data_IF_138082833049
#
_entry.id   IF_138082833049
#
_cell.length_a   1.000
_cell.length_b   1.000
_cell.length_c   1.000
_cell.angle_alpha   90.00
_cell.angle_beta   90.00
_cell.angle_gamma   90.00
#
_symmetry.space_group_name_H-M   'P 1'
#
loop_
_entity.id
_entity.type
_entity.pdbx_description
1 polymer ?
#
# COMPACT_ATOMS: atom_id res chain seq x y z
N UNK A 1 -0.81 26.84 52.20
CA UNK A 1 -2.59 26.46 51.78
C UNK A 1 -2.74 24.95 51.81
N UNK A 2 -3.53 24.37 52.59
CA UNK A 2 -4.12 22.80 52.59
C UNK A 2 -4.53 22.09 50.86
N UNK A 3 -3.85 21.54 51.09
CA UNK A 3 -3.96 19.89 51.77
C UNK A 3 -5.52 19.28 51.49
N UNK A 4 -5.89 18.06 51.29
CA UNK A 4 -7.23 17.18 51.50
C UNK A 4 -7.91 17.04 50.42
N UNK A 5 -8.37 15.57 50.14
CA UNK A 5 -7.91 14.52 50.76
C UNK A 5 -8.76 13.16 49.70
N UNK A 6 -8.16 12.27 49.58
CA UNK A 6 -8.99 11.00 49.00
C UNK A 6 -10.14 10.49 49.74
N UNK A 7 -10.66 9.60 49.36
CA UNK A 7 -11.30 8.46 50.06
C UNK A 7 -11.63 7.35 49.10
N UNK A 8 -11.13 5.94 49.51
CA UNK A 8 -11.57 4.88 48.88
C UNK A 8 -12.84 3.61 50.07
N UNK A 9 -13.67 3.05 48.99
CA UNK A 9 -14.11 2.05 49.99
C UNK A 9 -14.53 1.39 48.98
N UNK A 10 -14.51 -0.15 49.16
CA UNK A 10 -14.75 -1.04 49.78
C UNK A 10 -15.79 -1.61 49.49
N UNK A 11 -15.43 -3.12 49.09
CA UNK A 11 -15.96 -4.62 49.09
C UNK A 11 -17.66 -4.72 49.76
N UNK A 12 -18.68 -5.69 48.88
CA UNK A 12 -18.80 -6.54 49.15
C UNK A 12 -19.60 -7.34 48.45
N UNK A 13 -19.36 -8.78 48.56
CA UNK A 13 -19.73 -10.02 47.53
C UNK A 13 -21.08 -10.26 47.68
N UNK A 14 -21.68 -10.72 46.73
CA UNK A 14 -22.86 -11.60 46.88
C UNK A 14 -23.12 -12.45 45.89
N UNK A 15 -23.48 -13.76 45.77
CA UNK A 15 -23.91 -14.55 44.51
C UNK A 15 -25.42 -14.63 44.39
N UNK A 16 -25.67 -14.30 43.27
CA UNK A 16 -26.64 -15.65 42.75
C UNK A 16 -26.70 -16.24 41.30
N UNK A 17 -27.21 -17.35 41.28
CA UNK A 17 -27.39 -18.22 39.94
C UNK A 17 -28.46 -17.91 39.07
N UNK A 18 -28.38 -18.05 37.98
CA UNK A 18 -28.90 -18.12 36.70
C UNK A 18 -28.82 -18.19 35.46
N UNK A 19 -29.16 -19.77 35.17
CA UNK A 19 -28.98 -19.77 33.87
C UNK A 19 -30.21 -19.81 32.94
N UNK A 20 -30.00 -19.17 31.68
CA UNK A 20 -31.30 -19.08 30.59
C UNK A 20 -31.08 -19.59 29.44
N UNK A 21 -31.88 -21.06 29.42
CA UNK A 21 -31.44 -21.48 28.08
C UNK A 21 -32.85 -21.64 27.38
N UNK A 22 -33.19 -21.12 26.42
CA UNK A 22 -34.43 -21.55 25.37
C UNK A 22 -33.82 -21.81 23.99
N UNK A 23 -35.13 -22.26 23.44
CA UNK A 23 -34.47 -23.85 22.75
C UNK A 23 -34.48 -23.47 21.00
N UNK A 24 -34.37 -25.02 20.75
CA UNK A 24 -34.56 -25.02 19.02
C UNK A 24 -35.77 -25.69 18.54
N UNK A 25 -36.21 -25.04 17.50
CA UNK A 25 -37.66 -25.61 16.96
C UNK A 25 -37.41 -26.23 15.89
N UNK A 26 -37.62 -27.53 15.20
CA UNK A 26 -37.61 -28.04 14.22
C UNK A 26 -38.75 -27.66 13.27
N UNK A 27 -38.64 -27.95 11.54
CA UNK A 27 -39.26 -27.25 11.24
C UNK A 27 -40.19 -28.20 10.50
N UNK A 28 -41.58 -28.29 10.82
CA UNK A 28 -42.90 -29.41 10.60
C UNK A 28 -42.75 -28.88 9.01
N UNK A 29 -43.45 -30.20 8.05
CA UNK A 29 -43.86 -29.80 6.56
C UNK A 29 -44.74 -28.80 6.50
N UNK A 30 -45.18 -28.46 5.16
CA UNK A 30 -46.06 -27.94 4.84
C UNK A 30 -46.15 -27.78 3.19
N UNK A 31 -47.19 -29.01 2.67
CA UNK A 31 -47.26 -29.26 0.95
C UNK A 31 -47.67 -27.82 0.36
N UNK A 32 -46.73 -28.42 -0.90
CA UNK A 32 -46.50 -27.33 -2.20
C UNK A 32 -48.06 -27.23 -3.02
N UNK A 33 -48.41 -25.97 -3.12
CA UNK A 33 -49.69 -25.43 -3.74
C UNK A 33 -49.14 -25.67 -5.11
N UNK A 34 -50.13 -25.94 -6.08
CA UNK A 34 -50.31 -26.38 -7.91
C UNK A 34 -50.21 -25.29 -8.22
N UNK A 35 -48.90 -24.84 -9.41
CA UNK A 35 -49.03 -23.88 -9.85
C UNK A 35 -49.99 -23.82 -11.24
N UNK A 36 -50.92 -22.54 -11.37
CA UNK A 36 -51.81 -22.49 -12.45
C UNK A 36 -51.27 -22.09 -13.79
N UNK A 37 -52.07 -22.70 -14.88
CA UNK A 37 -51.48 -22.71 -16.22
C UNK A 37 -51.24 -21.54 -16.93
N UNK A 38 -51.47 -20.47 -16.17
CA UNK A 38 -50.80 -18.84 -16.76
C UNK A 38 -49.35 -18.35 -16.34
N UNK A 39 -48.78 -19.47 -14.81
CA UNK A 39 -48.01 -19.10 -14.95
C UNK A 39 -46.57 -19.92 -15.36
N UNK A 40 -46.53 -21.30 -15.69
CA UNK A 40 -45.63 -21.93 -16.77
C UNK A 40 -45.62 -21.28 -18.72
N UNK A 41 -46.45 -20.18 -18.75
CA UNK A 41 -46.63 -19.82 -20.28
C UNK A 41 -45.60 -18.36 -19.97
N UNK A 42 -45.52 -17.73 -19.09
CA UNK A 42 -44.60 -16.59 -18.81
C UNK A 42 -43.32 -17.17 -18.45
N UNK A 43 -42.75 -18.38 -17.85
CA UNK A 43 -41.51 -18.55 -17.14
C UNK A 43 -40.96 -19.62 -18.82
N UNK A 44 -41.88 -20.00 -19.64
CA UNK A 44 -41.49 -20.76 -21.16
C UNK A 44 -41.12 -19.53 -22.09
N UNK A 45 -41.81 -18.36 -21.71
CA UNK A 45 -41.62 -17.29 -23.37
C UNK A 45 -40.34 -16.46 -22.68
N UNK A 46 -39.84 -16.34 -21.22
CA UNK A 46 -38.67 -15.67 -20.68
C UNK A 46 -37.11 -16.40 -21.56
N UNK A 47 -37.53 -18.00 -21.33
CA UNK A 47 -36.40 -19.00 -21.93
C UNK A 47 -36.12 -19.13 -23.29
N UNK A 48 -36.99 -18.36 -24.14
CA UNK A 48 -37.24 -18.62 -25.38
C UNK A 48 -36.21 -17.28 -25.93
N UNK A 49 -36.77 -16.06 -25.28
CA UNK A 49 -36.10 -15.05 -25.89
C UNK A 49 -34.82 -14.74 -25.72
N UNK A 50 -33.87 -15.49 -24.37
CA UNK A 50 -32.50 -15.76 -23.75
C UNK A 50 -31.93 -16.42 -25.23
N UNK A 51 -32.66 -17.34 -25.68
CA UNK A 51 -31.49 -18.66 -26.56
C UNK A 51 -31.48 -17.67 -28.21
N UNK A 52 -32.44 -16.69 -28.58
CA UNK A 52 -32.56 -15.90 -29.39
C UNK A 52 -31.76 -15.12 -29.33
N UNK A 53 -31.22 -14.61 -28.07
CA UNK A 53 -30.33 -13.46 -28.48
C UNK A 53 -28.87 -14.04 -27.75
N UNK A 54 -28.76 -15.44 -27.61
CA UNK A 54 -27.71 -15.62 -27.52
C UNK A 54 -26.97 -16.36 -29.03
N UNK A 55 -28.04 -17.04 -29.81
CA UNK A 55 -27.84 -17.42 -30.99
C UNK A 55 -27.51 -15.92 -32.11
N UNK A 56 -27.81 -14.95 -31.86
CA UNK A 56 -27.26 -13.43 -32.79
C UNK A 56 -25.94 -13.27 -32.47
N UNK A 57 -25.29 -13.50 -31.26
CA UNK A 57 -24.30 -12.90 -30.75
C UNK A 57 -23.04 -13.59 -31.81
N UNK A 58 -23.45 -15.13 -32.12
CA UNK A 58 -22.37 -16.12 -32.36
C UNK A 58 -22.12 -15.55 -33.67
N UNK A 59 -23.01 -14.89 -34.68
CA UNK A 59 -23.08 -14.71 -35.96
C UNK A 59 -22.26 -13.38 -35.94
N UNK A 60 -22.07 -12.67 -34.92
CA UNK A 60 -21.38 -11.29 -35.60
C UNK A 60 -19.67 -11.01 -35.13
N UNK A 61 -19.14 -12.66 -35.59
CA UNK A 61 -17.43 -12.35 -35.11
C UNK A 61 -17.09 -12.84 -36.50
N UNK A 62 -17.17 -12.29 -37.23
CA UNK A 62 -16.62 -12.94 -38.16
C UNK A 62 -16.59 -11.33 -39.44
N UNK A 63 -15.87 -10.10 -39.11
CA UNK A 63 -14.82 -9.45 -40.26
C UNK A 63 -13.88 -8.36 -39.24
N UNK A 64 -13.11 -8.24 -39.68
CA UNK A 64 -11.79 -7.80 -39.17
C UNK A 64 -11.67 -6.52 -38.65
N UNK A 65 -10.39 -6.62 -37.53
CA UNK A 65 -9.80 -4.91 -37.88
C UNK A 65 -9.86 -4.06 -38.14
N UNK A 66 -10.06 -2.78 -37.35
CA UNK A 66 -9.29 -1.07 -37.10
C UNK A 66 -10.02 -0.42 -36.05
N UNK A 67 -8.90 0.08 -35.10
CA UNK A 67 -9.43 1.18 -34.49
C UNK A 67 -10.22 0.99 -33.19
N UNK A 68 -10.02 1.08 -32.10
CA UNK A 68 -9.88 1.56 -31.10
C UNK A 68 -9.51 1.58 -29.87
N UNK A 69 -8.53 2.37 -29.23
CA UNK A 69 -7.74 2.15 -27.84
C UNK A 69 -8.92 2.84 -27.07
N UNK A 70 -9.23 2.39 -25.96
CA UNK A 70 -10.17 2.87 -24.84
C UNK A 70 -10.28 1.91 -23.98
N UNK A 71 -9.73 2.20 -22.47
CA UNK A 71 -9.75 0.92 -21.77
C UNK A 71 -10.60 0.04 -21.26
N UNK A 72 -10.72 -1.38 -20.98
CA UNK A 72 -11.73 -2.11 -20.13
C UNK A 72 -10.98 -3.44 -20.40
N UNK A 73 -10.84 -4.22 -18.90
CA UNK A 73 -9.62 -5.22 -18.76
C UNK A 73 -10.40 -6.33 -19.37
N UNK A 74 -8.91 -7.05 -19.69
CA UNK A 74 -8.28 -8.31 -20.86
C UNK A 74 -9.20 -9.15 -19.89
N UNK A 75 -10.16 -10.04 -19.98
CA UNK A 75 -10.70 -11.33 -19.85
C UNK A 75 -9.98 -12.17 -20.95
N UNK A 76 -8.88 -12.94 -20.42
CA UNK A 76 -8.35 -13.84 -21.48
C UNK A 76 -9.49 -15.25 -21.50
N UNK A 77 -9.58 -16.45 -22.73
CA UNK A 77 -10.83 -17.32 -23.34
C UNK A 77 -10.69 -18.27 -21.69
N UNK A 78 -9.88 -18.14 -20.59
CA UNK A 78 -9.51 -19.32 -19.74
C UNK A 78 -9.56 -19.06 -18.21
N UNK A 79 -10.86 -17.81 -18.25
CA UNK A 79 -11.50 -17.41 -17.02
C UNK A 79 -10.22 -16.99 -16.02
N UNK A 80 -8.45 -17.21 -16.08
CA UNK A 80 -7.57 -16.71 -15.25
C UNK A 80 -7.63 -15.10 -15.45
N UNK A 81 -8.17 -14.93 -14.25
CA UNK A 81 -7.62 -12.97 -13.45
C UNK A 81 -5.80 -13.25 -13.71
N UNK A 82 -5.21 -13.20 -14.61
CA UNK A 82 -3.72 -12.98 -15.16
C UNK A 82 -3.56 -11.79 -13.98
N UNK A 83 -2.62 -11.84 -12.99
CA UNK A 83 -1.69 -11.19 -12.04
C UNK A 83 -0.61 -10.64 -13.20
N UNK A 84 -0.63 -10.84 -14.02
CA UNK A 84 0.50 -9.84 -14.83
C UNK A 84 0.13 -9.15 -14.99
N UNK A 85 0.43 -8.31 -14.35
CA UNK A 85 0.83 -6.40 -14.38
C UNK A 85 1.14 -6.43 -15.63
N UNK A 86 0.05 -5.25 -16.86
CA UNK A 86 0.59 -5.43 -18.38
C UNK A 86 2.33 -4.75 -18.54
N UNK A 87 2.28 -5.50 -19.15
CA UNK A 87 3.93 -5.89 -19.55
C UNK A 87 4.02 -3.79 -20.26
N UNK A 88 3.48 -2.82 -19.80
CA UNK A 88 3.70 -1.85 -20.34
C UNK A 88 3.28 -0.63 -19.18
N UNK A 89 3.81 -0.54 -18.13
CA UNK A 89 4.20 0.81 -17.44
C UNK A 89 5.32 1.15 -17.94
N UNK A 90 5.59 1.72 -18.59
CA UNK A 90 6.81 2.59 -18.71
C UNK A 90 7.00 3.22 -17.08
N UNK A 91 8.08 2.84 -16.97
CA UNK A 91 9.02 3.56 -15.62
C UNK A 91 8.78 4.88 -15.53
N UNK A 92 7.56 5.32 -14.79
CA UNK A 92 7.59 7.00 -14.27
C UNK A 92 9.60 7.09 -14.30
N UNK A 93 9.96 8.11 -15.38
CA UNK A 93 10.78 9.00 -15.05
C UNK A 93 11.16 9.19 -13.45
N UNK A 94 10.02 10.01 -12.56
CA UNK A 94 9.81 10.45 -11.33
C UNK A 94 10.17 9.48 -10.68
N UNK A 95 9.84 8.06 -11.29
CA UNK A 95 10.19 6.54 -9.69
C UNK A 95 11.29 6.46 -10.02
N UNK A 96 12.21 6.96 -11.04
CA UNK A 96 13.55 6.19 -10.86
C UNK A 96 14.59 6.66 -9.60
N UNK A 97 14.20 7.68 -8.86
CA UNK A 97 14.77 8.08 -7.50
C UNK A 97 14.14 6.86 -6.47
N UNK A 98 13.07 5.87 -6.26
CA UNK A 98 12.33 5.58 -5.13
C UNK A 98 13.25 4.47 -5.05
N UNK A 99 14.37 3.90 -5.17
CA UNK A 99 15.13 3.22 -4.76
C UNK A 99 15.86 4.17 -3.76
N UNK A 100 16.03 5.29 -3.97
CA UNK A 100 17.33 5.63 -3.16
C UNK A 100 16.65 5.79 -1.83
N UNK A 101 15.39 5.75 -1.83
CA UNK A 101 14.66 6.43 -0.70
C UNK A 101 14.32 5.06 0.31
N UNK A 102 15.07 4.17 0.22
CA UNK A 102 14.80 2.51 0.80
C UNK A 102 15.92 2.52 1.63
N UNK A 103 15.89 3.41 2.59
CA UNK A 103 17.38 3.07 3.39
C UNK A 103 16.75 2.71 4.77
N UNK A 104 17.26 1.95 5.52
CA UNK A 104 17.36 1.55 7.12
C UNK A 104 18.13 2.58 7.86
N UNK A 105 18.09 3.10 8.61
CA UNK A 105 19.30 3.86 9.56
C UNK A 105 20.20 2.89 10.13
N UNK A 106 21.39 3.28 10.27
CA UNK A 106 22.47 2.91 10.81
C UNK A 106 22.63 3.69 12.09
N UNK A 107 23.62 3.01 12.94
CA UNK A 107 24.44 4.22 13.84
C UNK A 107 24.99 5.62 13.38
N UNK A 108 25.35 5.60 12.54
CA UNK A 108 26.22 6.69 11.84
C UNK A 108 25.16 7.58 10.99
N UNK A 109 23.85 6.99 10.59
CA UNK A 109 22.97 8.04 10.26
C UNK A 109 22.04 8.39 11.38
N UNK A 110 21.95 7.84 12.26
CA UNK A 110 21.45 8.57 13.43
C UNK A 110 22.09 9.62 13.50
N UNK A 111 23.38 9.27 14.12
CA UNK A 111 24.59 10.42 14.72
C UNK A 111 24.24 11.28 13.21
N UNK A 112 24.86 11.51 11.95
CA UNK A 112 24.47 12.37 10.70
C UNK A 112 22.97 12.74 10.87
N UNK A 113 21.86 12.48 11.38
CA UNK A 113 20.52 12.92 11.37
C UNK A 113 20.31 14.06 12.75
N UNK A 114 21.15 13.82 13.59
CA UNK A 114 20.93 14.64 14.67
C UNK A 114 21.42 15.63 14.77
N UNK A 115 22.76 15.49 13.85
CA UNK A 115 23.38 16.88 13.52
C UNK A 115 22.61 17.72 13.39
N UNK A 116 23.11 19.16 14.07
CA UNK A 116 22.59 20.91 13.29
C UNK A 116 23.04 21.24 12.41
N UNK A 117 24.10 20.64 11.68
CA UNK A 117 24.52 20.78 10.11
C UNK A 117 23.76 20.24 9.22
N UNK A 118 22.62 19.07 9.46
CA UNK A 118 21.22 18.56 8.92
C UNK A 118 20.62 19.77 7.90
N UNK A 119 20.37 20.89 8.31
CA UNK A 119 19.90 21.84 8.14
C UNK A 119 20.22 22.73 6.90
N UNK A 120 21.51 22.84 6.75
CA UNK A 120 22.58 23.10 5.70
C UNK A 120 22.69 22.15 4.94
N UNK A 121 23.02 21.17 4.92
CA UNK A 121 23.04 19.68 4.18
C UNK A 121 21.87 19.94 3.37
N UNK A 122 20.52 19.65 3.97
CA UNK A 122 19.38 19.39 2.89
C UNK A 122 19.39 20.65 2.20
N UNK A 123 19.55 21.68 2.62
CA UNK A 123 19.23 22.99 2.06
C UNK A 123 20.00 22.94 0.50
N UNK A 124 21.32 22.57 1.01
CA UNK A 124 22.17 22.95 -0.16
C UNK A 124 22.22 21.73 -1.00
N UNK A 125 21.75 20.53 -0.96
CA UNK A 125 21.08 19.44 -1.89
C UNK A 125 19.94 19.52 -2.38
N UNK A 126 19.04 20.38 -2.40
CA UNK A 126 17.78 20.70 -1.97
C UNK A 126 17.85 20.22 -4.36
N UNK A 127 18.50 21.14 -4.75
CA UNK A 127 18.29 20.76 -6.64
C UNK A 127 18.84 19.66 -6.75
N UNK A 128 19.34 18.74 -6.09
CA UNK A 128 19.28 17.04 -6.43
C UNK A 128 17.98 16.17 -5.99
N UNK A 129 17.26 16.53 -5.12
CA UNK A 129 16.35 16.41 -4.53
C UNK A 129 15.13 15.97 -6.10
N UNK A 130 14.25 14.70 -6.45
CA UNK A 130 13.60 14.66 -7.24
C UNK A 130 12.41 14.95 -6.93
N UNK A 131 12.16 15.60 -5.68
CA UNK A 131 10.83 15.89 -4.98
C UNK A 131 10.75 17.47 -5.77
N UNK A 132 11.89 17.89 -5.42
CA UNK A 132 11.81 19.58 -6.34
C UNK A 132 11.74 19.41 -7.78
N UNK A 133 12.50 18.58 -8.02
CA UNK A 133 12.22 18.60 -9.55
C UNK A 133 10.39 18.07 -9.98
N UNK A 134 10.06 17.38 -9.07
CA UNK A 134 8.68 16.99 -9.75
C UNK A 134 7.75 18.42 -9.61
N UNK A 135 8.21 19.19 -8.52
CA UNK A 135 7.40 20.13 -8.21
C UNK A 135 7.87 21.11 -9.21
N UNK A 136 8.96 21.47 -9.85
CA UNK A 136 9.42 22.49 -10.83
C UNK A 136 7.84 23.13 -11.61
N UNK A 137 7.11 21.91 -12.21
CA UNK A 137 6.29 22.17 -13.26
C UNK A 137 5.10 22.90 -12.80
N UNK A 138 4.55 22.74 -11.50
CA UNK A 138 3.31 23.38 -10.69
C UNK A 138 3.64 24.90 -10.45
N UNK A 139 4.87 24.30 -10.01
CA UNK A 139 5.65 25.71 -9.29
C UNK A 139 6.03 27.16 -10.30
N UNK A 140 6.55 26.55 -11.45
CA UNK A 140 6.84 27.27 -12.73
C UNK A 140 5.17 27.82 -13.20
N UNK A 141 4.38 27.05 -13.08
CA UNK A 141 3.51 27.61 -13.65
C UNK A 141 2.63 28.51 -13.06
N UNK A 142 2.57 28.13 -11.69
CA UNK A 142 2.36 29.75 -10.22
C UNK A 142 2.91 31.05 -10.83
N UNK A 143 4.46 30.40 -11.02
CA UNK A 143 5.02 31.69 -11.33
C UNK A 143 5.01 32.60 -12.46
N UNK A 144 4.44 31.57 -13.27
CA UNK A 144 4.47 32.23 -14.74
C UNK A 144 3.14 33.33 -14.58
N UNK A 145 2.21 32.58 -14.16
CA UNK A 145 0.35 33.16 -13.92
C UNK A 145 1.20 34.76 -12.97
N UNK A 146 1.89 34.53 -12.05
CA UNK A 146 2.17 35.84 -11.15
C UNK A 146 3.01 37.18 -12.43
N UNK A 147 4.09 36.33 -13.27
CA UNK A 147 4.93 37.29 -14.03
C UNK A 147 3.99 37.46 -15.10
N UNK A 148 2.95 36.64 -15.30
CA UNK A 148 1.66 37.34 -16.44
C UNK A 148 1.11 38.71 -15.90
N UNK A 149 0.84 38.27 -14.62
CA UNK A 149 0.04 39.73 -13.89
C UNK A 149 0.44 40.51 -13.82
N UNK A 150 2.17 40.62 -13.63
CA UNK A 150 2.53 42.26 -13.32
C UNK A 150 3.07 42.88 -14.87
N UNK A 151 3.30 41.81 -16.23
CA UNK A 151 3.00 42.51 -17.83
C UNK A 151 1.83 43.20 -17.77
N UNK A 152 0.81 42.55 -17.28
CA UNK A 152 -0.79 43.09 -17.76
C UNK A 152 -0.73 44.19 -17.32
N UNK A 153 0.00 44.43 -15.86
CA UNK A 153 -0.59 45.52 -14.87
C UNK A 153 0.03 46.83 -15.14
N UNK A 154 1.69 46.62 -15.64
CA UNK A 154 2.51 47.55 -15.96
C UNK A 154 2.30 47.85 -17.73
N UNK A 155 2.11 46.75 -18.55
CA UNK A 155 1.14 47.27 -19.89
C UNK A 155 0.23 48.02 -19.55
N UNK A 156 -0.93 47.94 -18.60
CA UNK A 156 -2.56 48.80 -18.47
C UNK A 156 -1.73 50.00 -18.28
N UNK A 157 -0.37 50.28 -17.43
CA UNK A 157 -0.13 51.57 -16.80
C UNK A 157 0.86 52.33 -17.23
N UNK A 158 1.19 51.97 -19.12
CA UNK A 158 1.94 51.92 -19.84
C UNK A 158 1.14 52.70 -20.86
N UNK A 159 -0.25 52.17 -21.02
CA UNK A 159 -1.16 52.69 -21.95
C UNK A 159 -0.70 51.85 -23.11
N UNK A 160 0.01 50.24 -22.79
CA UNK A 160 0.41 49.80 -24.11
C UNK A 160 -1.20 48.83 -24.44
N UNK A 161 -1.55 48.28 -23.67
CA UNK A 161 -3.02 48.01 -23.52
C UNK A 161 -4.20 48.32 -24.51
N UNK A 162 -5.42 47.44 -24.77
CA UNK A 162 -6.44 48.30 -25.50
C UNK A 162 -7.07 49.10 -25.06
N UNK A 163 -8.13 50.09 -24.84
CA UNK A 163 -8.44 50.97 -23.95
C UNK A 163 -10.00 50.75 -23.62
N UNK A 164 -10.40 49.20 -24.22
CA UNK A 164 -11.27 48.72 -23.78
C UNK A 164 -11.07 47.49 -22.35
N UNK A 165 -10.02 47.86 -22.37
CA UNK A 165 -9.12 46.82 -21.17
C UNK A 165 -9.08 47.42 -19.86
N UNK A 166 -9.88 46.97 -18.75
CA UNK A 166 -9.77 47.98 -17.54
C UNK A 166 -8.70 47.18 -16.39
N UNK A 167 -7.89 46.44 -16.71
CA UNK A 167 -6.96 45.41 -16.29
C UNK A 167 -7.43 44.30 -15.61
N UNK A 168 -6.42 43.73 -14.68
CA UNK A 168 -6.82 41.81 -14.16
C UNK A 168 -7.82 42.24 -13.18
N UNK A 169 -8.38 41.26 -13.03
CA UNK A 169 -9.42 41.10 -11.20
C UNK A 169 -8.30 41.65 -10.29
N UNK A 170 -8.46 42.40 -9.21
CA UNK A 170 -8.15 42.66 -8.06
C UNK A 170 -9.08 42.03 -6.68
N UNK A 171 -8.54 40.90 -6.87
CA UNK A 171 -9.77 40.36 -5.30
C UNK A 171 -8.71 40.66 -3.99
N UNK A 172 -9.47 40.99 -3.30
CA UNK A 172 -8.83 41.36 -1.45
C UNK A 172 -8.48 39.75 -1.35
N UNK A 173 -7.17 40.09 -0.52
CA UNK A 173 -6.53 39.08 0.49
C UNK A 173 -7.39 38.35 1.48
N UNK A 174 -8.46 38.53 1.74
CA UNK A 174 -9.18 37.93 2.75
C UNK A 174 -9.75 36.66 2.33
N UNK A 175 -10.11 35.97 1.16
CA UNK A 175 -10.45 35.20 1.32
C UNK A 175 -9.48 33.95 0.68
N UNK A 176 -8.24 34.65 0.83
CA UNK A 176 -6.83 33.73 0.66
C UNK A 176 -6.03 33.47 1.95
N UNK A 177 -6.32 34.42 2.96
CA UNK A 177 -6.43 34.27 4.03
C UNK A 177 -7.16 33.11 4.84
N UNK A 178 -8.54 33.55 4.45
CA UNK A 178 -9.54 32.52 5.33
C UNK A 178 -9.24 31.11 4.60
N UNK A 179 -9.41 31.01 3.51
CA UNK A 179 -8.87 29.46 2.53
C UNK A 179 -7.69 28.98 2.98
N UNK A 180 -6.42 29.78 3.12
CA UNK A 180 -5.20 29.15 3.37
C UNK A 180 -5.62 28.71 4.37
N UNK A 181 -6.20 28.96 5.92
CA UNK A 181 -5.98 28.02 6.98
C UNK A 181 -6.86 26.41 6.74
N UNK A 182 -7.77 26.42 5.67
CA UNK A 182 -8.44 25.07 5.56
C UNK A 182 -7.27 24.29 4.60
N UNK A 183 -6.92 25.12 3.86
CA UNK A 183 -5.90 24.63 2.54
C UNK A 183 -4.79 23.64 3.80
N UNK A 184 -4.00 24.37 5.30
CA UNK A 184 -3.28 23.78 5.29
C UNK A 184 -3.83 22.91 6.29
N UNK A 185 -4.63 22.99 6.97
CA UNK A 185 -5.43 21.82 7.26
C UNK A 185 -5.81 20.38 6.86
N UNK A 186 -6.17 20.73 5.47
CA UNK A 186 -6.53 19.71 4.53
C UNK A 186 -5.32 18.91 4.23
N UNK A 187 -4.15 19.51 3.98
CA UNK A 187 -2.81 19.20 3.74
C UNK A 187 -2.01 18.44 4.85
N UNK A 188 -2.26 18.79 6.07
CA UNK A 188 -1.68 18.09 7.53
C UNK A 188 -3.07 16.68 7.42
N UNK A 189 -4.12 16.76 7.25
CA UNK A 189 -5.13 15.70 7.52
C UNK A 189 -4.28 14.61 6.87
N UNK A 190 -4.61 14.81 4.82
CA UNK A 190 -3.78 14.28 4.15
C UNK A 190 -2.47 13.42 4.34
N UNK A 191 -1.38 14.30 4.85
CA UNK A 191 -0.33 13.33 4.98
C UNK A 191 -0.25 13.17 6.44
N UNK A 192 -0.99 12.56 7.31
CA UNK A 192 -1.16 12.38 8.28
C UNK A 192 -2.66 10.65 8.14
N UNK A 193 -3.22 11.02 6.91
CA UNK A 193 -3.50 9.61 6.53
C UNK A 193 -2.72 9.37 5.48
N UNK A 194 -1.64 9.72 4.79
CA UNK A 194 -1.18 8.81 4.42
C UNK A 194 0.50 8.07 4.80
N UNK A 195 0.71 8.73 6.20
CA UNK A 195 1.42 8.10 7.51
C UNK A 195 1.00 6.99 7.98
N UNK A 196 0.06 7.24 8.33
CA UNK A 196 -1.27 5.73 9.30
C UNK A 196 -1.11 4.82 7.82
N UNK A 197 -0.90 5.17 7.10
CA UNK A 197 -0.71 4.12 5.62
C UNK A 197 0.45 3.36 5.91
N UNK A 198 1.83 4.38 5.88
CA UNK A 198 2.93 3.65 6.03
C UNK A 198 3.40 2.76 6.99
N UNK A 199 2.65 3.47 8.40
CA UNK A 199 2.95 3.13 9.48
C UNK A 199 2.55 1.45 9.94
N UNK A 200 1.41 1.35 8.98
CA UNK A 200 0.30 0.20 9.14
C UNK A 200 1.25 -0.60 8.23
N UNK A 201 1.91 -0.65 6.96
CA UNK A 201 2.83 -1.27 6.27
C UNK A 201 3.70 -1.50 6.69
N UNK A 202 4.58 -0.67 7.41
CA UNK A 202 5.78 -1.26 8.11
C UNK A 202 5.53 -1.88 9.15
N UNK A 203 4.28 -1.94 10.38
CA UNK A 203 3.86 -2.76 11.01
C UNK A 203 3.68 -4.37 10.60
N UNK A 204 3.06 -4.29 9.48
CA UNK A 204 3.10 -6.03 9.20
C UNK A 204 4.49 -6.86 8.84
N UNK A 205 5.67 -6.01 7.65
CA UNK A 205 6.17 -6.76 8.03
C UNK A 205 7.42 -6.70 9.42
N UNK A 206 7.09 -6.09 10.60
CA UNK A 206 7.53 -6.18 11.49
C UNK A 206 7.05 -7.46 11.78
N UNK A 207 6.11 -8.01 11.84
CA UNK A 207 5.03 -8.96 12.18
C UNK A 207 5.98 -10.30 11.17
N UNK A 208 6.06 -9.90 10.13
CA UNK A 208 6.48 -11.47 9.77
C UNK A 208 7.99 -11.31 9.91
N UNK A 209 9.08 -10.89 10.05
CA UNK A 209 10.10 -10.55 11.00
C UNK A 209 9.41 -11.02 12.00
N UNK A 210 9.43 -11.06 13.07
CA UNK A 210 9.47 -11.54 14.05
C UNK A 210 8.88 -13.27 14.12
N UNK A 211 7.06 -13.84 13.34
CA UNK A 211 6.60 -14.93 13.14
C UNK A 211 7.81 -15.53 12.01
N UNK A 212 8.24 -15.13 11.62
CA UNK A 212 9.38 -16.04 10.89
C UNK A 212 10.53 -16.72 11.35
N UNK A 213 10.77 -15.90 12.45
CA UNK A 213 11.98 -16.62 13.66
C UNK A 213 11.15 -17.89 13.98
N UNK A 214 9.80 -17.19 14.98
CA UNK A 214 9.03 -18.49 15.78
C UNK A 214 8.34 -19.61 15.18
N UNK A 215 8.31 -19.53 13.74
CA UNK A 215 7.73 -20.47 12.48
C UNK A 215 9.17 -21.41 12.29
N UNK A 216 9.70 -20.63 12.36
CA UNK A 216 11.69 -21.83 11.76
C UNK A 216 11.85 -22.23 12.89
N UNK A 217 11.72 -21.64 14.52
CA UNK A 217 12.31 -22.41 15.52
C UNK A 217 11.39 -23.22 15.84
N UNK A 218 10.30 -23.57 15.52
CA UNK A 218 9.41 -24.49 15.86
C UNK A 218 9.38 -25.63 14.69
N UNK A 219 9.54 -25.17 13.72
CA UNK A 219 10.00 -26.40 12.51
C UNK A 219 11.27 -26.77 12.74
N UNK A 220 12.06 -26.58 13.19
CA UNK A 220 13.29 -26.97 13.59
C UNK A 220 13.52 -27.79 14.88
N UNK A 221 12.67 -27.80 16.02
CA UNK A 221 12.31 -28.30 17.07
C UNK A 221 11.25 -28.95 17.09
N UNK A 222 10.36 -29.66 15.92
CA UNK A 222 9.18 -30.24 16.26
C UNK A 222 9.43 -31.29 15.03
N UNK A 223 9.48 -30.37 13.78
CA UNK A 223 9.27 -31.32 12.41
C UNK A 223 10.82 -32.47 12.18
N UNK A 224 10.65 -33.45 11.70
CA UNK A 224 12.06 -34.83 11.03
C UNK A 224 12.91 -33.26 10.58
N UNK A 225 14.51 -33.82 10.62
CA UNK A 225 15.27 -32.86 10.09
C UNK A 225 15.51 -32.58 8.33
N UNK A 226 15.02 -33.25 7.83
CA UNK A 226 14.33 -32.91 6.36
C UNK A 226 13.33 -32.23 6.01
N UNK A 227 12.56 -32.40 6.61
CA UNK A 227 11.03 -31.80 6.20
C UNK A 227 11.36 -30.02 6.78
N UNK A 228 11.92 -30.32 8.08
CA UNK A 228 12.68 -29.05 8.59
C UNK A 228 13.17 -27.88 8.14
N UNK A 229 14.41 -28.50 7.07
CA UNK A 229 15.17 -27.80 6.26
C UNK A 229 14.24 -27.15 4.91
N UNK A 230 12.96 -28.40 4.59
CA UNK A 230 12.55 -27.74 3.37
C UNK A 230 11.60 -26.85 3.98
N UNK A 231 11.14 -26.99 4.75
CA UNK A 231 9.86 -25.80 5.31
C UNK A 231 10.81 -24.73 5.24
N UNK A 232 12.00 -24.49 6.37
CA UNK A 232 13.05 -23.76 6.47
C UNK A 232 13.26 -22.26 5.35
N UNK A 233 13.52 -23.25 4.21
CA UNK A 233 13.80 -23.13 2.44
C UNK A 233 13.06 -22.02 2.18
N UNK A 234 11.04 -23.08 2.18
CA UNK A 234 10.56 -21.75 2.00
C UNK A 234 10.07 -20.63 2.43
N UNK A 235 10.10 -20.84 3.64
CA UNK A 235 10.43 -19.39 4.99
C UNK A 235 11.81 -18.35 4.37
N UNK A 236 12.80 -18.80 3.76
CA UNK A 236 13.38 -17.88 3.44
C UNK A 236 13.18 -17.48 2.46
N UNK A 237 12.29 -17.91 1.50
CA UNK A 237 11.90 -17.28 -0.45
C UNK A 237 10.66 -16.26 0.32
N UNK A 238 9.48 -16.93 1.04
CA UNK A 238 8.54 -16.16 1.21
C UNK A 238 8.65 -15.01 1.20
N UNK A 239 9.15 -14.35 1.62
CA UNK A 239 9.64 -12.59 2.08
C UNK A 239 10.09 -11.88 0.62
N UNK A 240 10.55 -12.45 0.19
CA UNK A 240 11.15 -12.29 -1.36
C UNK A 240 9.78 -12.40 -2.34
N UNK A 241 9.06 -13.58 -1.84
CA UNK A 241 8.01 -13.88 -2.90
C UNK A 241 6.87 -12.81 -2.50
N UNK A 242 6.69 -12.51 -1.39
CA UNK A 242 5.67 -11.14 -0.51
C UNK A 242 6.21 -9.89 -0.94
N UNK A 243 7.47 -9.45 -1.39
CA UNK A 243 8.10 -8.62 -1.56
C UNK A 243 7.66 -8.22 -3.34
N UNK A 244 8.02 -9.14 -3.89
CA UNK A 244 7.39 -9.07 -5.69
C UNK A 244 5.67 -8.85 -5.45
N UNK A 245 5.49 -9.31 -4.64
CA UNK A 245 3.84 -9.44 -4.45
C UNK A 245 3.28 -8.13 -4.68
N UNK A 246 4.22 -7.16 -3.65
CA UNK A 246 3.40 -6.17 -3.35
C UNK A 246 4.31 -4.43 -3.78
N UNK A 247 5.28 -5.17 -4.73
CA UNK A 247 5.47 -4.29 -5.73
C UNK A 247 5.76 -4.48 -7.16
N UNK A 248 6.43 -3.78 -8.14
CA UNK A 248 5.78 -3.89 -9.43
C UNK A 248 7.48 -3.62 -10.39
N UNK A 249 8.52 -2.87 -9.36
CA UNK A 249 9.97 -2.83 -9.75
C UNK A 249 10.68 -4.02 -9.90
N UNK A 250 10.21 -5.44 -9.53
CA UNK A 250 11.40 -6.58 -9.24
C UNK A 250 10.68 -7.65 -9.68
N UNK A 251 11.82 -8.36 -10.43
CA UNK A 251 11.36 -9.67 -11.03
C UNK A 251 11.50 -11.29 -9.97
N UNK A 252 10.26 -11.25 -9.41
CA UNK A 252 10.78 -12.70 -8.44
C UNK A 252 11.78 -14.19 -9.22
N UNK A 253 11.70 -13.94 -10.26
CA UNK A 253 13.26 -14.89 -11.08
C UNK A 253 14.20 -14.70 -10.74
N UNK A 254 14.20 -12.98 -10.47
CA UNK A 254 15.92 -13.13 -10.18
C UNK A 254 16.04 -13.45 -8.67
N UNK A 255 15.09 -12.67 -8.24
CA UNK A 255 14.76 -13.23 -6.56
C UNK A 255 15.53 -14.06 -5.68
N UNK A 256 14.72 -15.12 -6.18
CA UNK A 256 14.88 -16.47 -6.27
C UNK A 256 16.16 -17.43 -6.54
N UNK A 257 17.02 -16.34 -7.77
CA UNK A 257 18.10 -17.78 -8.09
C UNK A 257 17.68 -18.81 -7.96
N UNK A 258 19.11 -19.53 -7.27
CA UNK A 258 19.38 -21.12 -7.21
C UNK A 258 18.44 -21.56 -6.19
N UNK A 259 17.52 -20.96 -5.27
CA UNK A 259 17.27 -21.22 -4.26
C UNK A 259 15.84 -22.02 -3.76
N UNK A 260 15.70 -22.48 -5.31
CA UNK A 260 14.21 -23.45 -5.69
C UNK A 260 14.81 -24.15 -6.20
N UNK A 261 14.17 -25.65 -6.46
CA UNK A 261 14.69 -26.34 -7.95
C UNK A 261 14.32 -26.23 -9.15
N UNK A 262 14.44 -26.51 -10.28
CA UNK A 262 13.80 -25.70 -11.79
C UNK A 262 11.97 -26.26 -11.37
N UNK A 263 11.54 -27.22 -11.43
CA UNK A 263 10.47 -27.28 -11.23
C UNK A 263 9.67 -26.77 -9.66
N UNK A 264 10.03 -26.22 -8.55
CA UNK A 264 9.82 -25.92 -8.15
C UNK A 264 9.52 -23.88 -7.77
N UNK A 265 10.64 -23.93 -8.70
CA UNK A 265 10.50 -22.42 -9.09
C UNK A 265 9.36 -22.06 -10.44
N UNK A 266 9.55 -23.15 -11.13
CA UNK A 266 8.42 -23.54 -12.25
C UNK A 266 6.99 -23.19 -12.08
N UNK A 267 6.55 -23.97 -10.91
CA UNK A 267 5.41 -23.93 -10.30
C UNK A 267 4.88 -22.74 -9.87
N UNK A 268 6.15 -22.17 -8.47
CA UNK A 268 6.25 -20.63 -8.15
C UNK A 268 5.27 -19.69 -9.04
N UNK A 269 6.32 -19.49 -9.89
CA UNK A 269 6.18 -18.56 -11.15
C UNK A 269 4.95 -18.50 -12.06
N UNK A 270 4.24 -19.38 -11.91
CA UNK A 270 3.24 -20.34 -12.68
C UNK A 270 1.75 -19.95 -11.97
N UNK A 271 2.28 -20.07 -10.37
CA UNK A 271 0.90 -19.29 -9.20
C UNK A 271 0.32 -18.39 -9.59
N UNK A 272 -1.77 -18.34 -9.78
CA UNK A 272 -2.05 -17.08 -9.74
C UNK A 272 -1.84 -15.94 -8.47
N UNK A 273 -1.75 -16.99 -7.35
CA UNK A 273 -1.49 -16.22 -5.88
C UNK A 273 0.12 -16.54 -5.46
N UNK A 274 1.21 -16.31 -5.58
CA UNK A 274 2.27 -16.58 -5.61
C UNK A 274 2.76 -16.77 -3.53
N UNK A 275 2.57 -15.64 -3.28
CA UNK A 275 2.63 -16.00 -1.80
C UNK A 275 1.37 -17.39 -0.79
N UNK A 276 0.13 -17.21 -1.12
CA UNK A 276 -0.36 -18.50 -1.15
C UNK A 276 -0.16 -19.55 -1.67
N UNK A 277 0.76 -19.24 -2.63
CA UNK A 277 0.99 -20.93 -3.10
C UNK A 277 2.54 -21.26 -1.78
N UNK A 278 3.01 -20.69 -1.73
CA UNK A 278 4.56 -20.59 -0.41
C UNK A 278 3.31 -21.15 0.69
N UNK A 279 2.64 -20.64 1.09
CA UNK A 279 1.68 -21.07 2.05
C UNK A 279 1.27 -22.59 1.83
N UNK A 280 0.83 -22.92 0.98
CA UNK A 280 0.35 -24.22 1.02
C UNK A 280 1.32 -25.13 0.65
N UNK A 281 2.54 -24.75 0.09
CA UNK A 281 3.82 -25.82 0.08
C UNK A 281 4.19 -26.11 1.50
N UNK A 282 4.14 -24.84 2.57
CA UNK A 282 4.42 -24.85 3.46
C UNK A 282 3.94 -25.72 4.86
N UNK A 283 2.26 -25.66 4.35
CA UNK A 283 1.72 -25.98 5.13
C UNK A 283 1.02 -27.85 4.85
N UNK A 284 1.71 -27.90 3.54
CA UNK A 284 1.98 -29.38 3.31
C UNK A 284 2.71 -30.39 3.95
N UNK A 285 3.56 -29.68 3.88
CA UNK A 285 5.13 -30.32 4.22
C UNK A 285 5.17 -30.67 5.76
N UNK A 286 4.52 -29.69 6.54
CA UNK A 286 4.17 -29.79 7.86
C UNK A 286 3.65 -31.23 8.37
N UNK A 287 2.07 -30.81 7.55
CA UNK A 287 1.08 -31.69 7.47
C UNK A 287 1.13 -33.58 7.53
N UNK A 288 2.32 -33.98 6.80
CA UNK A 288 2.65 -35.12 6.25
C UNK A 288 3.95 -35.43 7.12
N UNK A 289 4.30 -34.32 8.13
CA UNK A 289 5.08 -34.95 9.38
C UNK A 289 4.78 -35.65 10.35
N UNK A 290 4.84 -37.01 9.92
CA UNK A 290 4.76 -38.04 11.25
C UNK A 290 4.93 -37.70 13.05
N UNK A 291 6.00 -37.00 13.06
CA UNK A 291 6.25 -36.84 14.41
C UNK A 291 5.27 -35.25 15.10
N UNK A 292 4.73 -34.57 14.52
CA UNK A 292 3.98 -33.89 14.85
C UNK A 292 2.82 -34.22 15.59
N UNK A 293 2.56 -33.99 17.14
CA UNK A 293 1.42 -33.86 17.65
C UNK A 293 0.22 -33.13 17.59
N UNK A 294 -0.86 -32.94 17.81
CA UNK A 294 -2.01 -31.87 17.54
C UNK A 294 -1.60 -30.87 18.13
N UNK A 295 -1.30 -30.78 19.62
CA UNK A 295 -0.90 -29.19 19.96
C UNK A 295 0.09 -28.63 18.97
N UNK A 296 1.25 -28.94 18.65
CA UNK A 296 2.13 -28.81 18.05
C UNK A 296 1.84 -28.52 16.36
N UNK A 297 1.00 -29.25 15.74
CA UNK A 297 0.38 -28.60 14.44
C UNK A 297 -0.64 -27.92 14.64
N UNK A 298 -1.46 -27.25 15.89
CA UNK A 298 -2.22 -25.66 15.67
C UNK A 298 -1.18 -25.41 16.52
N UNK A 299 -0.04 -25.01 17.29
CA UNK A 299 0.73 -24.15 17.32
C UNK A 299 1.47 -23.24 15.75
N UNK A 300 2.18 -24.20 14.84
CA UNK A 300 2.82 -24.20 13.78
C UNK A 300 2.05 -23.70 13.20
N UNK A 301 0.67 -23.84 12.85
CA UNK A 301 -0.54 -23.48 11.63
C UNK A 301 -0.90 -22.17 12.07
N UNK A 302 -1.15 -21.83 13.30
CA UNK A 302 -1.03 -20.83 13.77
C UNK A 302 -0.10 -19.50 13.16
N UNK A 303 1.26 -19.65 12.84
CA UNK A 303 2.20 -19.01 12.22
C UNK A 303 1.71 -18.84 10.45
N UNK A 304 1.88 -19.98 10.03
CA UNK A 304 0.76 -19.88 8.69
C UNK A 304 -0.21 -18.85 8.85
N UNK A 305 -1.20 -18.88 9.33
CA UNK A 305 -2.46 -18.51 9.39
C UNK A 305 -1.96 -17.00 9.62
N UNK A 306 -0.64 -16.45 10.74
CA UNK A 306 -0.81 -14.73 10.65
C UNK A 306 -0.18 -14.92 9.29
N UNK A 307 0.77 -15.64 8.86
CA UNK A 307 1.30 -15.00 7.78
C UNK A 307 0.40 -14.75 6.51
N UNK A 308 -0.58 -15.02 6.18
CA UNK A 308 -1.81 -15.03 5.50
C UNK A 308 -2.56 -13.57 6.05
N UNK A 309 -2.93 -13.47 6.91
CA UNK A 309 -3.17 -12.42 7.76
C UNK A 309 -2.11 -11.08 6.87
N UNK A 310 -1.29 -11.14 7.08
CA UNK A 310 -0.02 -10.19 6.81
C UNK A 310 -0.08 -10.04 5.36
N UNK A 311 -0.19 -10.95 5.13
CA UNK A 311 -0.42 -10.91 3.20
C UNK A 311 -1.93 -10.57 2.86
N UNK A 312 -2.93 -10.91 3.15
CA UNK A 312 -4.51 -9.79 2.85
C UNK A 312 -3.85 -8.73 3.52
N UNK A 313 -3.56 -8.22 4.82
CA UNK A 313 -3.49 -6.66 5.14
C UNK A 313 -2.23 -5.94 4.16
N UNK A 314 -1.23 -6.33 3.55
CA UNK A 314 -0.63 -5.99 2.47
C UNK A 314 -1.10 -5.80 0.92
N UNK A 315 -2.28 -6.83 0.76
CA UNK A 315 -2.71 -6.51 -0.36
C UNK A 315 -4.19 -5.62 -0.08
N UNK A 316 -4.49 -5.06 1.25
CA UNK A 316 -5.32 -4.03 1.58
C UNK A 316 -4.83 -2.58 1.11
N UNK A 317 -3.76 -2.59 1.93
CA UNK A 317 -2.59 -1.57 1.50
C UNK A 317 -2.62 -1.09 0.28
N UNK A 318 -2.00 -2.18 -0.64
CA UNK A 318 -1.88 -2.00 -2.04
C UNK A 318 -3.10 -1.48 -2.92
N UNK A 319 -4.56 -1.94 -2.69
CA UNK A 319 -5.29 -2.11 -3.13
C UNK A 319 -6.64 -1.12 -3.21
N UNK A 320 -6.55 -0.57 -1.79
CA UNK A 320 -7.15 0.34 -1.30
C UNK A 320 -6.35 1.87 -0.97
N UNK A 321 -6.72 2.43 -2.09
CA UNK A 321 -5.56 3.95 -1.85
C UNK A 321 -6.62 4.86 -0.79
N UNK A 322 -6.22 6.27 -0.28
CA UNK A 322 -7.33 6.86 0.42
C UNK A 322 -8.48 7.50 -0.96
N UNK A 323 -9.38 7.75 -0.13
CA UNK A 323 -10.84 7.71 -1.34
C UNK A 323 -9.85 8.78 -2.18
N UNK A 324 -10.66 8.32 -3.64
CA UNK A 324 -9.53 8.97 -4.90
C UNK A 324 -10.23 10.70 -4.71
N UNK A 325 -11.70 11.37 -4.53
CA UNK A 325 -12.29 12.18 -4.38
C UNK A 325 -11.49 13.41 -3.35
N UNK A 326 -10.85 12.44 -2.23
CA UNK A 326 -10.51 13.76 -1.17
C UNK A 326 -8.68 13.84 -1.89
N UNK A 327 -7.99 13.13 -2.36
CA UNK A 327 -6.97 13.23 -2.80
C UNK A 327 -6.90 14.21 -4.36
N UNK A 328 -8.55 14.23 -4.58
CA UNK A 328 -8.80 14.73 -6.32
C UNK A 328 -8.89 16.48 -5.55
N UNK A 329 -9.85 16.21 -4.61
CA UNK A 329 -10.28 18.00 -4.24
C UNK A 329 -9.40 18.71 -3.81
N UNK A 330 -8.39 18.28 -2.87
CA UNK A 330 -7.23 18.51 -2.36
C UNK A 330 -6.00 19.15 -2.95
N UNK A 331 -5.86 18.50 -4.40
CA UNK A 331 -4.76 18.97 -5.56
C UNK A 331 -5.57 19.76 -5.98
N UNK A 332 -6.76 19.81 -6.57
CA UNK A 332 -7.35 20.90 -7.12
C UNK A 332 -7.81 21.70 -6.47
N UNK A 333 -7.91 22.02 -5.84
CA UNK A 333 -8.23 23.66 -4.00
C UNK A 333 -6.80 23.99 -4.19
N UNK A 334 -5.94 23.28 -3.71
CA UNK A 334 -4.16 23.49 -3.71
C UNK A 334 -3.51 24.77 -5.15
N UNK A 335 -4.25 23.85 -6.44
CA UNK A 335 -3.49 24.24 -8.02
C UNK A 335 -4.46 25.98 -7.93
N UNK A 336 -5.51 25.89 -7.95
CA UNK A 336 -6.25 26.74 -8.07
C UNK A 336 -6.77 28.08 -7.00
N UNK A 337 -5.98 28.05 -6.05
CA UNK A 337 -5.37 28.39 -4.96
C UNK A 337 -4.27 29.12 -5.32
N UNK A 338 -3.29 28.44 -5.71
CA UNK A 338 -2.27 28.88 -5.86
C UNK A 338 -2.01 29.79 -7.07
N UNK A 339 -2.78 29.35 -8.09
CA UNK A 339 -2.85 30.29 -9.58
C UNK A 339 -3.68 31.86 -9.25
N UNK A 340 -4.80 31.59 -9.06
CA UNK A 340 -5.28 33.09 -8.41
C UNK A 340 -4.45 33.82 -6.96
N UNK A 341 -3.69 33.17 -6.32
CA UNK A 341 -3.24 33.97 -5.53
C UNK A 341 -2.27 35.16 -5.91
N UNK A 342 -1.56 35.25 -7.08
CA UNK A 342 -0.93 36.29 -7.53
C UNK A 342 -1.70 37.78 -7.95
N UNK A 343 -2.82 37.29 -8.33
CA UNK A 343 -3.82 38.65 -8.79
C UNK A 343 -4.17 39.67 -7.11
N UNK A 344 -4.48 38.76 -5.89
CA UNK A 344 -4.17 39.55 -5.17
C UNK A 344 -3.22 39.89 -4.24
N UNK A 345 -1.90 39.60 -4.73
CA UNK A 345 -0.40 40.03 -4.19
C UNK A 345 -0.08 41.22 -4.82
N UNK A 346 -0.38 41.20 -6.34
CA UNK A 346 0.71 42.14 -7.32
C UNK A 346 0.33 43.75 -6.41
N UNK A 347 -1.07 43.80 -6.43
CA UNK A 347 -0.99 45.42 -5.68
C UNK A 347 -0.18 45.74 -4.21
N UNK A 348 0.58 44.95 -3.85
CA UNK A 348 0.92 45.07 -2.73
C UNK A 348 2.44 44.83 -2.72
N UNK A 349 2.91 43.91 -3.66
CA UNK A 349 4.39 43.11 -3.55
C UNK A 349 5.03 43.60 -5.34
N UNK A 350 4.01 43.66 -6.44
CA UNK A 350 4.68 43.73 -7.84
C UNK A 350 5.33 42.81 -7.83
N UNK A 351 7.04 43.27 -8.43
CA UNK A 351 8.13 42.24 -8.91
C UNK A 351 8.31 41.55 -7.95
N UNK A 352 8.19 41.43 -6.57
CA UNK A 352 8.39 40.53 -5.49
C UNK A 352 7.10 39.40 -6.12
N UNK A 353 6.56 39.63 -6.17
CA UNK A 353 5.18 38.44 -6.26
C UNK A 353 5.66 37.08 -6.98
N UNK A 354 6.37 36.95 -7.80
CA UNK A 354 6.91 35.94 -8.52
C UNK A 354 8.22 35.11 -7.59
N UNK A 355 9.03 35.62 -6.65
CA UNK A 355 9.94 35.47 -5.76
C UNK A 355 9.03 34.93 -4.67
N UNK A 356 8.03 35.49 -3.77
CA UNK A 356 7.15 34.97 -3.20
C UNK A 356 6.05 33.58 -3.57
N UNK A 357 5.55 34.11 -5.35
CA UNK A 357 5.53 32.39 -5.41
C UNK A 357 6.02 31.32 -5.37
N UNK A 358 6.90 31.52 -5.65
CA UNK A 358 8.08 30.41 -5.83
C UNK A 358 8.39 29.85 -4.06
N UNK A 359 8.66 30.56 -3.23
CA UNK A 359 8.48 30.17 -2.03
C UNK A 359 7.41 29.45 -1.27
N UNK A 360 6.23 30.00 -1.73
CA UNK A 360 4.70 29.75 -1.29
C UNK A 360 4.69 28.45 -2.36
N UNK A 361 4.76 28.38 -3.72
CA UNK A 361 3.93 27.39 -4.18
C UNK A 361 4.90 25.84 -3.39
N UNK A 362 6.59 26.31 -4.06
CA UNK A 362 7.42 25.03 -3.05
C UNK A 362 7.47 24.53 -1.50
N UNK A 363 6.83 25.48 -0.48
CA UNK A 363 6.45 24.67 0.62
C UNK A 363 4.76 23.72 0.70
N UNK A 364 3.75 24.52 0.01
CA UNK A 364 2.25 23.90 -0.12
C UNK A 364 2.78 22.45 -1.28
N UNK A 365 2.91 22.59 -1.91
CA UNK A 365 3.04 21.14 -3.05
C UNK A 365 3.76 20.41 -2.54
N UNK A 366 4.94 20.75 -1.76
CA UNK A 366 6.07 19.82 -0.98
C UNK A 366 5.48 19.28 0.06
N UNK A 367 4.38 19.98 0.77
CA UNK A 367 3.33 19.01 1.93
C UNK A 367 2.40 17.86 1.16
N UNK A 368 1.86 18.43 -0.14
CA UNK A 368 1.48 17.59 -1.06
C UNK A 368 1.98 16.11 -1.19
N UNK A 369 2.63 16.53 -2.07
CA UNK A 369 3.78 15.51 -2.54
C UNK A 369 4.44 14.95 -1.54
N UNK A 370 4.77 15.27 -0.54
CA UNK A 370 5.32 14.08 0.06
C UNK A 370 4.42 13.24 1.30
N UNK A 371 2.99 13.88 1.06
CA UNK A 371 1.61 12.80 1.67
C UNK A 371 1.22 11.91 0.47
N UNK A 372 1.69 12.27 -1.05
CA UNK A 372 1.78 11.00 -2.04
C UNK A 372 2.57 10.36 -1.76
N UNK A 373 3.44 10.37 -1.55
CA UNK A 373 5.06 9.44 -1.54
C UNK A 373 4.49 8.31 -0.11
N UNK A 374 4.12 8.98 0.64
CA UNK A 374 3.89 8.25 1.96
C UNK A 374 2.81 7.36 1.67
N UNK A 375 1.87 7.67 1.08
CA UNK A 375 0.76 6.64 0.80
C UNK A 375 1.27 5.51 0.00
N UNK A 376 1.85 5.54 -0.63
CA UNK A 376 2.60 4.30 -1.35
C UNK A 376 3.91 3.83 -0.78
N UNK A 377 3.45 3.26 0.61
CA UNK A 377 4.49 2.85 1.52
C UNK A 377 5.37 1.78 1.02
N UNK A 378 5.56 1.02 0.13
CA UNK A 378 5.83 -0.76 -0.49
C UNK A 378 6.90 0.49 -1.22
N UNK A 379 6.80 1.06 -2.12
CA UNK A 379 7.67 2.12 -2.87
C UNK A 379 9.14 2.09 -1.82
N UNK A 380 8.82 3.19 -0.66
CA UNK A 380 9.65 3.63 0.45
C UNK A 380 10.30 3.06 1.60
N UNK A 381 9.59 1.64 1.68
CA UNK A 381 9.78 0.94 2.68
C UNK A 381 11.37 0.23 2.09
N UNK A 382 12.04 -0.42 2.93
CA UNK A 382 13.17 -0.73 2.62
C UNK A 382 12.80 -2.50 2.64
N UNK A 383 12.10 -3.32 1.92
CA UNK A 383 12.08 -4.10 1.96
C UNK A 383 13.05 -5.00 1.76
N UNK A 384 13.68 -4.95 0.76
CA UNK A 384 15.21 -5.26 0.22
C UNK A 384 15.69 -5.87 1.73
N UNK A 385 16.10 -4.73 2.23
CA UNK A 385 16.87 -5.04 3.49
C UNK A 385 16.20 -5.96 5.01
N UNK A 386 14.91 -5.62 4.20
CA UNK A 386 14.43 -6.30 5.80
C UNK A 386 14.09 -7.76 5.44
N UNK A 387 13.90 -8.58 4.01
CA UNK A 387 14.15 -9.75 3.49
C UNK A 387 15.30 -10.57 4.02
N UNK A 388 16.82 -9.76 3.42
CA UNK A 388 17.93 -10.17 3.80
C UNK A 388 18.09 -10.18 5.23
N UNK A 389 17.10 -9.33 6.10
CA UNK A 389 17.41 -9.54 7.44
C UNK A 389 16.90 -10.66 8.15
N UNK A 390 15.67 -10.81 7.36
CA UNK A 390 14.86 -12.42 7.31
C UNK A 390 15.56 -13.20 7.08
N UNK A 391 16.52 -13.47 6.17
CA UNK A 391 17.00 -14.55 5.63
C UNK A 391 17.71 -14.75 6.76
N UNK A 392 18.89 -14.03 6.62
CA UNK A 392 20.25 -14.16 7.86
C UNK A 392 19.61 -14.45 8.84
N UNK A 393 18.71 -13.87 9.93
CA UNK A 393 18.36 -14.91 11.19
C UNK A 393 17.63 -16.23 10.80
N UNK A 394 17.35 -16.75 9.61
CA UNK A 394 17.06 -17.88 9.32
C UNK A 394 17.75 -19.08 9.08
N UNK A 395 19.45 -18.61 8.81
CA UNK A 395 20.31 -19.02 8.54
C UNK A 395 21.25 -19.39 9.72
N UNK A 396 20.88 -18.14 10.86
CA UNK A 396 21.41 -18.20 12.28
C UNK A 396 20.81 -19.09 12.68
N UNK A 397 19.78 -19.22 12.82
CA UNK A 397 18.47 -20.52 13.73
C UNK A 397 19.33 -21.49 12.94
N UNK A 398 19.46 -21.65 11.77
CA UNK A 398 19.80 -23.04 11.18
C UNK A 398 21.31 -23.73 11.99
N UNK A 399 22.15 -22.55 11.46
CA UNK A 399 23.50 -22.71 12.44
C UNK A 399 23.25 -23.36 13.95
N UNK A 400 22.60 -22.74 14.40
CA UNK A 400 22.43 -22.43 16.28
C UNK A 400 22.15 -24.54 15.78
N UNK A 401 20.85 -24.97 15.58
CA UNK A 401 20.90 -25.99 15.49
C UNK A 401 21.60 -27.15 15.02
N UNK A 402 22.40 -26.79 13.90
CA UNK A 402 23.52 -28.12 13.57
C UNK A 402 24.49 -27.91 15.06
N UNK A 403 25.05 -26.84 15.51
CA UNK A 403 25.48 -26.35 16.41
C UNK A 403 25.22 -27.11 18.18
N UNK A 404 23.75 -27.50 18.24
CA UNK A 404 23.02 -27.83 19.50
C UNK A 404 23.58 -29.69 19.15
N UNK A 405 22.80 -29.57 17.68
CA UNK A 405 23.19 -31.51 17.19
C UNK A 405 24.56 -31.69 17.44
N UNK A 406 25.47 -31.13 17.15
CA UNK A 406 26.61 -31.77 17.24
C UNK A 406 27.60 -31.99 18.60
N UNK A 407 26.63 -31.26 19.48
CA UNK A 407 27.26 -30.58 20.92
C UNK A 407 26.22 -32.35 21.38
N UNK A 408 25.47 -32.44 20.87
CA UNK A 408 24.66 -33.80 21.50
C UNK A 408 24.99 -35.05 21.16
N UNK A 409 25.65 -35.10 19.98
CA UNK A 409 26.70 -36.20 19.44
C UNK A 409 27.89 -36.26 20.30
N UNK A 410 28.28 -35.32 20.36
CA UNK A 410 29.83 -35.37 21.01
C UNK A 410 29.19 -35.75 22.99
N UNK A 411 28.30 -35.09 23.08
CA UNK A 411 28.52 -35.80 25.26
C UNK A 411 28.08 -37.53 25.17
N UNK A 412 28.04 -38.05 23.79
CA UNK A 412 27.32 -39.74 24.40
C UNK A 412 25.83 -39.37 25.37
N UNK A 413 25.09 -40.99 25.15
CA UNK A 413 24.23 -40.84 25.68
C UNK A 413 24.60 -41.07 27.24
N UNK A 414 24.30 -40.11 28.06
CA UNK A 414 24.29 -39.86 29.53
C UNK A 414 22.93 -41.01 29.96
#
# INVERSE_FOLDING_TARGET
MAATAAKAGASKTTSMNGRAVLPAVRPAGLGMPRMSRKARKVVVRAETEDVVAEKKEEKLTGTIDEEKKEGTGIVTASGRVSNVLPATYAINPLDASRPFRRNVYTFDDWARHRSSDRYWRHLLTMPQSSIVRALAGPTLASVGVAVFVGLMSEGLDAGVLPSWWNGLPNPSLVPFNTTGFALSLLLAFRTNSGYSRWWEARGIWGKIVNRSRDFTRQAYSWLEPERAERVARWMRIFPYVHMCHVREDRNLEDEIGDKLSPYEAKALLSATHRPNFVMQVMSDIIREDPNLNPNQLIAIDANLTEFADQIGASEKILKTPVPVFYTHHISRFLIVWLLFLPLGLWPQLKWDTPFVMVLISFFLLGIDEIGVQIEEPFGVLALEKLCATIEGNLLELRDTRDKHNDAKTAVGPS
#
